data_IF_116066787437
#
_entry.id   IF_116066787437
#
_cell.length_a   1.000
_cell.length_b   1.000
_cell.length_c   1.000
_cell.angle_alpha   90.00
_cell.angle_beta   90.00
_cell.angle_gamma   90.00
#
_symmetry.space_group_name_H-M   'P 1'
#
loop_
_entity.id
_entity.type
_entity.pdbx_description
1 polymer ?
#
# COMPACT_ATOMS: atom_id res chain seq x y z
N UNK A 1 -11.81 4.96 -3.79
CA UNK A 1 -12.60 3.79 -3.13
C UNK A 1 -13.34 4.16 -3.50
N UNK A 2 -14.02 2.78 -3.84
CA UNK A 2 -15.80 2.99 -3.93
C UNK A 2 -16.81 2.17 -2.25
N UNK A 3 -17.92 2.57 -2.19
CA UNK A 3 -18.75 1.98 -1.28
C UNK A 3 -18.59 0.67 -1.31
N UNK A 4 -18.88 0.06 -2.55
CA UNK A 4 -19.08 -1.54 -2.18
C UNK A 4 -17.92 -2.39 -1.72
N UNK A 5 -16.47 -1.45 -1.96
CA UNK A 5 -15.21 -1.27 -1.15
C UNK A 5 -15.10 -1.52 0.10
N UNK A 6 -15.47 -0.52 0.62
CA UNK A 6 -15.87 -0.20 2.23
C UNK A 6 -16.77 -1.64 3.03
N UNK A 7 -17.57 -1.50 2.23
CA UNK A 7 -18.65 -2.59 2.65
C UNK A 7 -18.09 -4.28 2.71
N UNK A 8 -17.52 -4.45 2.07
CA UNK A 8 -16.68 -5.73 1.85
C UNK A 8 -15.75 -5.57 2.82
N UNK A 9 -15.03 -4.60 3.13
CA UNK A 9 -13.34 -4.86 3.78
C UNK A 9 -14.52 -4.91 5.45
N UNK A 10 -15.28 -3.70 5.44
CA UNK A 10 -16.16 -3.43 6.88
C UNK A 10 -16.35 -4.76 7.27
N UNK A 11 -17.12 -6.05 6.36
CA UNK A 11 -18.19 -7.26 6.53
C UNK A 11 -16.84 -8.39 7.16
N UNK A 12 -16.14 -8.07 6.09
CA UNK A 12 -14.89 -9.22 7.01
C UNK A 12 -13.85 -8.93 8.25
N UNK A 13 -13.59 -7.48 8.47
CA UNK A 13 -12.54 -7.17 8.96
C UNK A 13 -12.89 -5.86 10.36
N UNK A 14 -13.85 -5.43 10.24
CA UNK A 14 -14.33 -4.15 11.53
C UNK A 14 -14.02 -4.95 12.91
N UNK A 15 -14.78 -5.94 12.92
CA UNK A 15 -14.77 -6.91 14.32
C UNK A 15 -13.52 -7.52 14.42
N UNK A 16 -12.32 -8.11 13.06
CA UNK A 16 -11.21 -8.58 13.52
C UNK A 16 -10.31 -7.85 14.34
N UNK A 17 -9.37 -8.62 15.24
CA UNK A 17 -8.18 -8.05 15.71
C UNK A 17 -7.20 -8.78 15.64
N UNK A 18 -6.24 -8.44 15.45
CA UNK A 18 -4.82 -8.98 15.48
C UNK A 18 -4.74 -9.52 17.09
N UNK A 19 -3.48 -10.30 16.94
CA UNK A 19 -3.23 -11.19 18.92
C UNK A 19 -2.84 -10.35 19.92
N UNK A 20 -2.59 -8.70 19.47
CA UNK A 20 -2.21 -7.51 20.53
C UNK A 20 -3.62 -6.64 20.57
N UNK A 21 -4.42 -7.56 20.44
CA UNK A 21 -5.83 -6.23 20.23
C UNK A 21 -5.93 -5.15 19.31
N UNK A 22 -5.02 -4.98 18.35
CA UNK A 22 -5.30 -4.17 17.17
C UNK A 22 -5.72 -4.44 16.03
N UNK A 23 -7.12 -3.48 15.29
CA UNK A 23 -7.54 -4.00 14.56
C UNK A 23 -6.75 -4.22 13.64
N UNK A 24 -7.38 -5.13 12.88
CA UNK A 24 -6.50 -5.47 11.94
C UNK A 24 -6.46 -4.42 10.41
N UNK A 25 -5.41 -4.38 9.57
CA UNK A 25 -4.80 -3.39 8.47
C UNK A 25 -4.83 -4.24 7.37
N UNK A 26 -5.34 -2.85 5.85
CA UNK A 26 -4.98 -4.09 4.57
C UNK A 26 -4.79 -2.94 3.86
N UNK A 27 -3.64 -3.44 2.66
CA UNK A 27 -3.53 -2.66 1.72
C UNK A 27 -4.19 -2.33 0.55
N UNK A 28 -4.72 -1.44 0.06
CA UNK A 28 -5.73 -0.84 -1.22
C UNK A 28 -4.47 -0.83 -2.08
N UNK A 29 -4.66 -1.14 -3.62
CA UNK A 29 -3.75 -0.61 -4.53
C UNK A 29 -5.24 0.28 -5.10
N UNK A 30 -4.62 1.68 -5.09
CA UNK A 30 -5.89 2.00 -6.22
C UNK A 30 -5.32 2.60 -7.16
N UNK A 31 -6.16 2.60 -8.46
CA UNK A 31 -6.43 3.68 -9.52
C UNK A 31 -7.41 4.40 -9.33
N UNK A 32 -7.26 5.44 -10.64
CA UNK A 32 -8.08 6.49 -10.59
C UNK A 32 -9.52 6.52 -11.01
N UNK A 33 -9.41 5.58 -12.03
CA UNK A 33 -10.80 5.24 -12.51
C UNK A 33 -11.75 5.13 -11.56
N UNK A 34 -13.39 5.43 -11.35
CA UNK A 34 -14.14 5.15 -10.21
C UNK A 34 -13.49 5.26 -8.79
N UNK A 35 -12.83 6.28 -8.31
CA UNK A 35 -11.95 6.63 -7.13
C UNK A 35 -12.93 7.03 -6.50
N UNK A 36 -13.66 7.39 -5.49
CA UNK A 36 -13.75 8.42 -4.30
C UNK A 36 -12.57 8.20 -3.35
N UNK A 37 -11.75 10.11 -3.40
CA UNK A 37 -10.77 10.30 -2.71
C UNK A 37 -10.83 10.53 -1.21
N UNK A 38 -11.94 10.91 -0.57
CA UNK A 38 -12.50 11.18 0.82
C UNK A 38 -12.42 9.79 1.44
N UNK A 39 -13.04 8.83 0.98
CA UNK A 39 -13.27 8.07 1.37
C UNK A 39 -11.40 7.04 1.57
N UNK A 40 -10.41 7.48 0.42
CA UNK A 40 -9.47 6.55 0.11
C UNK A 40 -8.04 7.39 1.73
N UNK A 41 -8.77 9.05 1.55
CA UNK A 41 -8.24 9.24 2.71
C UNK A 41 -8.48 8.32 4.27
N UNK A 42 -9.94 8.33 4.35
CA UNK A 42 -10.60 7.64 5.57
C UNK A 42 -9.73 6.63 6.02
N UNK A 43 -10.25 6.08 4.86
CA UNK A 43 -9.21 4.24 4.93
C UNK A 43 -7.41 4.29 5.49
N UNK A 44 -6.90 5.23 4.85
CA UNK A 44 -5.44 5.57 5.20
C UNK A 44 -5.59 6.22 6.44
N UNK A 45 -6.10 7.02 6.73
CA UNK A 45 -6.21 7.79 8.33
C UNK A 45 -6.22 6.67 9.41
N UNK A 46 -7.45 5.86 8.73
CA UNK A 46 -7.96 4.26 9.84
C UNK A 46 -6.71 3.58 9.90
N UNK A 47 -5.48 3.98 9.50
CA UNK A 47 -4.30 3.36 9.13
C UNK A 47 -3.88 2.24 8.50
N UNK A 48 -4.69 2.18 7.37
CA UNK A 48 -4.73 0.98 5.72
C UNK A 48 -3.86 1.75 4.97
N UNK A 49 -3.09 0.73 4.48
CA UNK A 49 -2.05 1.32 3.22
C UNK A 49 -3.02 1.63 2.07
N UNK A 50 -2.40 2.77 1.64
CA UNK A 50 -2.89 3.24 0.39
C UNK A 50 -1.27 3.08 -0.91
N UNK A 51 -1.46 1.93 -1.45
CA UNK A 51 -0.66 1.43 -2.92
C UNK A 51 -1.19 2.10 -3.81
N UNK A 52 -0.38 2.28 -5.38
CA UNK A 52 -0.58 2.71 -6.56
C UNK A 52 -0.97 1.65 -7.41
N UNK A 53 -1.63 1.82 -8.14
CA UNK A 53 -2.03 0.89 -9.54
C UNK A 53 -2.19 1.55 -10.23
N UNK A 54 -1.61 2.31 -11.00
CA UNK A 54 -1.92 3.25 -12.43
C UNK A 54 -3.36 3.79 -12.06
N UNK A 55 -2.98 4.83 -13.19
CA UNK A 55 -4.26 6.09 -12.91
C UNK A 55 -5.91 5.12 -13.87
N UNK A 56 -5.24 4.39 -15.09
CA UNK A 56 -6.31 4.21 -16.16
C UNK A 56 -6.18 2.78 -15.85
N UNK A 57 -5.43 2.36 -15.29
CA UNK A 57 -5.55 0.48 -14.89
C UNK A 57 -5.06 -0.31 -16.53
N UNK A 58 -3.95 -0.07 -16.73
CA UNK A 58 -3.21 -0.57 -17.83
C UNK A 58 -2.02 -1.30 -17.82
N UNK A 59 -2.15 -2.43 -18.35
CA UNK A 59 -0.83 -3.64 -18.37
C UNK A 59 0.45 -3.03 -18.63
N UNK A 60 1.44 -2.95 -18.71
CA UNK A 60 2.92 -2.59 -19.05
C UNK A 60 2.73 -0.64 -18.75
N UNK A 61 2.22 -0.01 -17.51
CA UNK A 61 1.98 0.93 -17.32
C UNK A 61 3.40 2.20 -17.62
N UNK A 62 2.82 3.08 -18.44
CA UNK A 62 4.40 3.77 -18.88
C UNK A 62 4.59 4.87 -17.05
N UNK A 63 5.42 5.91 -17.30
CA UNK A 63 5.65 6.71 -16.20
C UNK A 63 4.68 7.62 -15.54
N UNK A 64 3.68 8.09 -16.65
CA UNK A 64 3.01 8.92 -16.44
C UNK A 64 1.52 8.17 -15.95
N UNK A 65 1.33 7.15 -16.21
CA UNK A 65 -0.15 6.30 -15.25
C UNK A 65 0.70 5.99 -14.03
N UNK A 66 2.22 5.88 -13.67
CA UNK A 66 2.51 5.46 -12.39
C UNK A 66 2.52 6.31 -11.39
N UNK A 67 3.43 7.92 -12.17
CA UNK A 67 3.65 8.53 -11.46
C UNK A 67 2.34 9.88 -11.09
N UNK A 68 1.47 10.03 -12.45
CA UNK A 68 0.61 10.43 -12.01
C UNK A 68 -0.88 10.25 -11.31
N UNK A 69 -0.79 8.81 -10.80
CA UNK A 69 -1.65 8.21 -10.12
C UNK A 69 -1.20 8.65 -8.35
N UNK A 70 0.26 8.78 -8.25
CA UNK A 70 0.61 9.01 -7.08
C UNK A 70 0.43 10.76 -6.60
N UNK A 71 0.39 11.38 -7.54
CA UNK A 71 0.30 12.95 -7.61
C UNK A 71 -1.34 12.68 -7.47
N UNK A 72 -2.35 12.43 -8.45
CA UNK A 72 -3.34 12.43 -7.53
C UNK A 72 -4.25 11.94 -6.24
N UNK A 73 -3.51 10.65 -5.92
CA UNK A 73 -3.33 10.11 -4.47
C UNK A 73 -3.22 11.25 -3.69
N UNK A 74 -1.89 12.14 -3.73
CA UNK A 74 -1.48 12.96 -2.99
C UNK A 74 -2.62 14.21 -3.28
N UNK A 75 -3.00 14.46 -4.11
CA UNK A 75 -3.63 15.89 -4.42
C UNK A 75 -4.82 15.81 -3.63
N UNK A 76 -5.63 14.97 -3.78
CA UNK A 76 -7.20 14.33 -3.94
C UNK A 76 -7.43 13.96 -2.79
N UNK A 77 -6.15 13.05 -2.06
CA UNK A 77 -6.70 12.25 -0.55
C UNK A 77 -5.78 12.91 0.84
N UNK A 78 -4.65 13.27 -0.18
CA UNK A 78 -4.20 14.82 0.86
C UNK A 78 -3.14 13.16 1.41
N UNK A 79 -3.24 12.46 1.19
CA UNK A 79 -1.87 11.30 1.68
C UNK A 79 -0.16 11.75 1.54
N UNK A 80 0.39 11.64 2.22
CA UNK A 80 1.84 12.22 1.89
C UNK A 80 2.51 11.22 0.71
N UNK A 81 3.60 11.84 -0.21
CA UNK A 81 4.57 11.15 -0.87
C UNK A 81 4.60 10.04 -0.45
N UNK A 82 5.38 10.40 0.47
CA UNK A 82 6.49 9.18 1.30
C UNK A 82 5.51 8.19 1.84
N UNK A 83 4.47 8.22 1.78
CA UNK A 83 3.74 7.20 2.67
C UNK A 83 2.99 5.95 1.88
N UNK A 84 2.30 6.69 0.43
CA UNK A 84 2.16 6.21 -1.06
C UNK A 84 3.49 5.30 -1.86
N UNK A 85 3.84 4.82 -0.86
CA UNK A 85 4.95 3.79 -1.09
C UNK A 85 5.33 2.01 -1.77
N UNK A 86 4.04 1.69 -2.35
CA UNK A 86 3.83 0.17 -2.69
C UNK A 86 3.00 0.87 -4.00
N UNK A 87 3.68 -0.37 -4.86
CA UNK A 87 2.76 -0.83 -6.51
C UNK A 87 2.34 -1.41 -6.38
N UNK A 88 0.93 -2.02 -7.73
CA UNK A 88 1.37 -3.50 -7.95
C UNK A 88 0.49 -2.75 -9.50
N UNK A 89 1.33 -3.52 -10.29
CA UNK A 89 0.85 -3.57 -12.00
C UNK A 89 -0.62 -4.13 -11.89
N UNK A 90 -1.35 -3.38 -12.91
CA UNK A 90 -2.62 -3.56 -13.28
C UNK A 90 -2.82 -4.89 -14.03
N UNK A 91 -3.27 -6.08 -13.78
CA UNK A 91 -3.16 -7.53 -14.60
C UNK A 91 -2.06 -8.29 -14.16
N UNK A 92 -1.61 -7.77 -13.36
CA UNK A 92 0.01 -8.12 -12.89
C UNK A 92 0.97 -7.98 -14.39
N UNK A 93 0.54 -7.32 -15.16
CA UNK A 93 1.69 -6.87 -15.98
C UNK A 93 2.72 -6.07 -16.20
N UNK A 94 3.84 -6.81 -15.61
CA UNK A 94 4.96 -5.38 -15.45
C UNK A 94 5.88 -6.05 -16.22
N UNK A 95 6.77 -5.01 -16.56
CA UNK A 95 7.92 -5.10 -17.23
C UNK A 95 9.47 -4.77 -16.78
N UNK A 96 10.43 -4.60 -17.28
CA UNK A 96 11.68 -4.26 -16.91
C UNK A 96 11.77 -3.07 -16.55
N UNK A 97 11.03 -1.87 -17.78
CA UNK A 97 10.86 -0.60 -17.50
C UNK A 97 10.47 -0.41 -16.91
N UNK A 98 8.64 -0.90 -16.23
CA UNK A 98 7.68 -0.36 -15.61
C UNK A 98 8.63 -0.74 -14.10
N UNK A 99 9.41 -1.85 -13.49
CA UNK A 99 9.96 -1.57 -12.65
C UNK A 99 11.33 -0.92 -12.39
N UNK A 100 12.08 -0.50 -13.21
CA UNK A 100 13.20 0.79 -13.30
C UNK A 100 11.91 2.06 -13.61
N UNK A 101 11.26 2.51 -13.50
CA UNK A 101 10.24 3.29 -13.53
C UNK A 101 10.10 3.29 -11.82
N UNK A 102 9.52 2.40 -11.52
CA UNK A 102 8.99 2.19 -9.93
C UNK A 102 10.24 2.65 -8.92
N UNK A 103 11.78 2.15 -9.51
CA UNK A 103 13.14 2.35 -8.68
C UNK A 103 13.33 3.56 -8.80
N UNK A 104 12.83 4.46 -9.70
CA UNK A 104 13.61 5.56 -9.91
C UNK A 104 12.69 6.84 -10.02
N UNK A 105 11.28 6.52 -9.21
CA UNK A 105 10.33 7.27 -8.46
C UNK A 105 10.10 6.71 -6.74
N UNK A 106 11.34 5.91 -6.54
CA UNK A 106 11.36 6.00 -5.12
C UNK A 106 10.30 5.21 -4.71
N UNK A 107 9.77 4.20 -4.62
CA UNK A 107 8.83 3.31 -4.46
C UNK A 107 9.43 2.11 -3.79
N UNK A 108 9.16 1.84 -2.49
CA UNK A 108 9.63 0.92 -1.57
C UNK A 108 9.57 -0.45 -2.11
N UNK A 109 8.10 -1.08 -2.84
CA UNK A 109 7.99 -2.11 -3.40
C UNK A 109 6.78 -2.42 -4.16
N UNK A 110 7.44 -2.93 -5.22
CA UNK A 110 6.46 -3.41 -6.21
C UNK A 110 5.98 -5.50 -5.71
N UNK A 111 4.40 -5.50 -6.08
CA UNK A 111 3.27 -6.48 -5.84
C UNK A 111 3.23 -7.12 -6.68
N UNK A 112 4.26 -6.99 -7.56
CA UNK A 112 3.00 -7.81 -8.91
C UNK A 112 3.94 -9.07 -9.70
N UNK A 113 4.92 -9.50 -9.16
CA UNK A 113 5.63 -10.85 -9.58
C UNK A 113 4.61 -12.16 -8.45
N UNK A 114 4.39 -13.16 -9.21
CA UNK A 114 3.73 -14.30 -9.11
C UNK A 114 4.76 -15.18 -8.05
N UNK A 115 4.35 -15.74 -7.07
CA UNK A 115 4.56 -16.97 -6.36
C UNK A 115 4.13 -18.11 -7.00
N UNK A 116 4.33 -19.43 -8.06
CA UNK A 116 3.55 -20.25 -8.66
C UNK A 116 4.09 -21.50 -7.68
N UNK A 117 4.81 -21.26 -7.00
CA UNK A 117 4.83 -23.02 -5.77
C UNK A 117 4.47 -23.19 -4.67
N UNK A 118 4.02 -24.41 -4.12
CA UNK A 118 3.39 -23.90 -3.00
C UNK A 118 4.71 -24.13 -1.78
N UNK A 119 4.64 -23.05 -0.22
CA UNK A 119 5.80 -22.64 0.53
C UNK A 119 6.51 -24.00 0.87
N UNK A 120 6.52 -24.34 1.05
CA UNK A 120 6.85 -25.93 1.66
C UNK A 120 7.52 -26.74 0.52
N UNK A 121 7.38 -26.28 -1.20
CA UNK A 121 7.91 -27.01 -1.87
C UNK A 121 9.20 -27.65 -2.00
N UNK A 122 9.70 -28.23 -2.42
CA UNK A 122 11.49 -28.23 -2.85
C UNK A 122 11.51 -27.28 -4.10
N UNK A 123 12.48 -26.26 -3.75
CA UNK A 123 12.88 -24.93 -4.67
C UNK A 123 11.53 -24.27 -4.72
N UNK A 124 11.07 -24.10 -4.02
CA UNK A 124 9.83 -23.03 -4.15
C UNK A 124 9.94 -21.49 -4.61
N UNK A 125 9.17 -21.03 -5.04
CA UNK A 125 9.71 -19.46 -5.62
C UNK A 125 8.87 -18.68 -4.35
N UNK A 126 8.05 -19.65 -3.48
CA UNK A 126 7.45 -18.57 -2.24
C UNK A 126 8.66 -18.05 -1.35
N UNK A 127 9.48 -17.39 -1.85
CA UNK A 127 10.18 -16.45 -1.26
C UNK A 127 9.88 -15.37 -0.10
N UNK A 128 10.23 -14.89 0.96
CA UNK A 128 10.15 -13.96 1.97
C UNK A 128 10.25 -12.86 0.87
N UNK A 129 9.45 -11.63 1.10
CA UNK A 129 9.58 -10.32 0.44
C UNK A 129 11.61 -9.93 0.56
N UNK A 130 11.60 -9.74 -0.65
CA UNK A 130 13.32 -9.73 -0.87
C UNK A 130 13.58 -8.23 -1.64
N UNK A 131 14.62 -7.67 -1.66
CA UNK A 131 15.33 -6.62 -2.68
C UNK A 131 16.21 -7.22 -3.89
N UNK A 132 15.46 -6.03 -4.83
CA UNK A 132 16.01 -6.27 -5.96
C UNK A 132 17.56 -6.02 -6.22
N UNK A 133 18.46 -5.86 -5.42
CA UNK A 133 19.92 -5.68 -5.31
C UNK A 133 20.62 -6.69 -6.09
N UNK A 134 19.96 -7.73 -6.01
CA UNK A 134 20.79 -8.77 -7.10
C UNK A 134 19.74 -9.52 -8.40
N UNK A 135 18.70 -8.39 -8.35
CA UNK A 135 17.36 -8.84 -9.59
C UNK A 135 16.57 -9.53 -9.30
N UNK A 136 15.25 -9.20 -9.76
CA UNK A 136 13.85 -10.53 -9.45
C UNK A 136 14.21 -11.54 -9.95
N UNK A 137 13.89 -12.97 -8.90
CA UNK A 137 14.06 -14.19 -8.79
C UNK A 137 12.43 -15.16 -9.12
N UNK A 138 11.13 -13.73 -9.37
CA UNK A 138 10.00 -14.61 -9.65
C UNK A 138 9.76 -13.91 -11.35
N UNK A 139 8.48 -14.83 -11.99
CA UNK A 139 8.28 -14.83 -13.90
C UNK A 139 9.25 -14.86 -14.54
N UNK A 140 10.73 -15.66 -13.90
CA UNK A 140 11.64 -15.45 -14.79
C UNK A 140 11.53 -15.92 -16.12
N UNK A 141 10.58 -16.96 -16.55
CA UNK A 141 10.17 -17.35 -17.91
C UNK A 141 9.09 -16.44 -18.44
N UNK A 142 8.24 -15.47 -17.75
CA UNK A 142 6.96 -14.79 -18.22
C UNK A 142 7.37 -13.22 -18.69
N UNK A 143 8.53 -12.66 -18.27
CA UNK A 143 9.04 -11.57 -18.14
C UNK A 143 10.38 -11.58 -18.60
N UNK A 144 10.43 -10.58 -19.54
CA UNK A 144 11.69 -10.63 -20.36
C UNK A 144 13.00 -10.06 -19.56
N UNK A 145 14.26 -10.05 -19.18
CA UNK A 145 15.38 -9.60 -19.20
C UNK A 145 15.15 -8.63 -17.36
N UNK A 146 14.05 -9.69 -16.47
CA UNK A 146 14.03 -8.99 -15.01
C UNK A 146 15.29 -10.35 -14.03
N UNK A 147 15.24 -11.34 -14.66
CA UNK A 147 15.96 -12.55 -14.10
C UNK A 147 17.61 -12.28 -14.11
N UNK A 148 17.81 -13.40 -13.16
CA UNK A 148 19.46 -14.00 -13.91
C UNK A 148 20.60 -12.28 -13.36
N UNK A 149 19.88 -11.48 -12.84
CA UNK A 149 20.57 -10.48 -12.45
C UNK A 149 21.28 -9.75 -13.43
N UNK A 150 20.09 -9.64 -14.75
CA UNK A 150 19.89 -8.47 -15.84
C UNK A 150 19.35 -7.00 -15.66
N UNK A 151 18.44 -6.84 -14.63
CA UNK A 151 17.93 -6.14 -14.11
C UNK A 151 18.02 -6.45 -12.38
N UNK A 152 19.37 -4.87 -11.65
CA UNK A 152 19.25 -4.51 -10.31
C UNK A 152 18.83 -3.28 -10.09
N UNK A 153 18.02 -2.90 -9.30
CA UNK A 153 17.14 -1.92 -8.77
C UNK A 153 17.13 -2.00 -7.06
N UNK A 154 18.57 -1.45 -6.74
CA UNK A 154 18.95 -1.19 -5.12
C UNK A 154 17.79 -0.93 -4.78
N UNK A 155 17.56 -1.65 -3.12
CA UNK A 155 16.74 -1.17 -2.36
C UNK A 155 14.59 -0.84 -2.42
N UNK A 156 14.86 -1.67 -4.31
CA UNK A 156 13.21 -1.92 -4.60
C UNK A 156 12.94 -3.06 -3.86
N UNK A 157 11.76 -3.28 -2.97
CA UNK A 157 11.59 -4.59 -3.15
C UNK A 157 10.51 -5.48 -3.67
N UNK A 158 10.48 -6.56 -3.69
CA UNK A 158 9.80 -7.32 -4.14
C UNK A 158 9.00 -7.89 -3.18
N UNK A 159 7.30 -7.97 -3.13
CA UNK A 159 6.81 -9.04 -2.36
C UNK A 159 5.89 -10.07 -3.16
N UNK A 160 6.58 -10.90 -2.95
CA UNK A 160 5.93 -12.13 -4.60
C UNK A 160 4.38 -12.40 -3.98
N UNK A 161 3.29 -12.65 -4.96
CA UNK A 161 2.34 -12.98 -4.72
C UNK A 161 1.92 -14.49 -4.80
N UNK A 162 2.01 -14.41 -3.20
CA UNK A 162 1.81 -15.94 -3.10
C UNK A 162 0.91 -16.67 -3.85
N UNK A 163 0.25 -17.81 -4.84
CA UNK A 163 -1.11 -18.09 -5.26
C UNK A 163 -0.97 -19.39 -4.20
N UNK A 164 -2.87 -19.41 -4.04
CA UNK A 164 -3.60 -20.52 -3.52
C UNK A 164 -3.43 -21.82 -4.71
N UNK A 165 -3.34 -23.45 -3.65
CA UNK A 165 -3.18 -24.76 -4.67
C UNK A 165 -4.27 -25.31 -4.45
N UNK A 166 -4.81 -26.31 -5.83
CA UNK A 166 -5.56 -27.30 -5.41
C UNK A 166 -5.08 -28.21 -4.73
N UNK A 167 -4.58 -28.71 -3.85
CA UNK A 167 -4.45 -29.79 -2.64
C UNK A 167 -2.48 -29.27 -3.10
N UNK A 168 -1.81 -30.96 -3.28
CA UNK A 168 -0.44 -30.71 -3.72
C UNK A 168 -0.21 -30.59 -5.10
N UNK A 169 -1.11 -29.92 -6.39
CA UNK A 169 -0.87 -29.77 -7.14
C UNK A 169 -0.63 -28.78 -7.82
N UNK A 170 1.33 -28.49 -7.94
CA UNK A 170 0.87 -27.33 -8.61
C UNK A 170 1.13 -26.28 -9.45
N UNK A 171 0.08 -27.75 -10.59
CA UNK A 171 -0.16 -27.15 -11.89
C UNK A 171 -1.67 -25.97 -12.07
N UNK A 172 -2.36 -26.25 -10.85
CA UNK A 172 -3.80 -25.24 -10.71
C UNK A 172 -3.41 -24.19 -9.66
N UNK A 173 -3.13 -23.37 -9.98
CA UNK A 173 -2.77 -22.05 -9.20
C UNK A 173 -3.81 -20.99 -9.04
N UNK A 174 -4.53 -20.52 -7.86
CA UNK A 174 -5.24 -19.32 -8.20
C UNK A 174 -4.73 -18.36 -7.26
N UNK A 175 -4.36 -17.18 -7.89
CA UNK A 175 -3.79 -15.93 -7.49
C UNK A 175 -4.52 -14.73 -7.11
N UNK A 176 -5.83 -14.15 -7.95
CA UNK A 176 -6.43 -13.41 -7.80
C UNK A 176 -8.24 -13.67 -7.31
N UNK A 177 -8.61 -13.32 -6.76
CA UNK A 177 -9.93 -13.66 -6.46
C UNK A 177 -10.74 -15.30 -6.50
N UNK A 178 -10.02 -16.42 -6.05
CA UNK A 178 -9.70 -17.96 -5.86
C UNK A 178 -11.24 -18.55 -6.19
N UNK A 179 -11.98 -17.63 -5.27
CA UNK A 179 -13.53 -17.84 -5.47
C UNK A 179 -14.13 -17.68 -6.50
N UNK A 180 -13.91 -16.98 -7.55
CA UNK A 180 -13.91 -17.36 -9.24
C UNK A 180 -13.54 -18.39 -9.78
N UNK A 181 -12.91 -19.13 -9.40
CA UNK A 181 -12.41 -20.29 -10.29
C UNK A 181 -12.80 -21.60 -10.04
N UNK A 182 -13.87 -21.48 -8.65
CA UNK A 182 -14.82 -22.73 -8.82
C UNK A 182 -16.11 -21.97 -8.01
N UNK A 183 -17.15 -23.12 -8.50
CA UNK A 183 -18.85 -22.67 -8.41
C UNK A 183 -18.47 -23.07 -7.02
N UNK A 184 -17.72 -24.03 -6.66
CA UNK A 184 -17.83 -24.95 -4.80
C UNK A 184 -17.47 -24.22 -4.18
N UNK A 185 -17.89 -23.37 -3.22
CA UNK A 185 -17.28 -23.18 -2.15
C UNK A 185 -16.78 -23.72 -1.57
N UNK A 186 -16.97 -25.23 -1.40
CA UNK A 186 -15.97 -25.91 -0.35
C UNK A 186 -14.64 -25.96 -0.95
N UNK A 187 -14.26 -26.32 -2.54
CA UNK A 187 -13.42 -26.32 -2.94
C UNK A 187 -12.42 -25.01 -2.46
N UNK A 188 -13.03 -23.82 -3.20
CA UNK A 188 -12.14 -22.69 -3.08
C UNK A 188 -11.75 -22.23 -0.98
N UNK A 189 -12.53 -23.25 -0.39
CA UNK A 189 -12.15 -22.99 1.38
C UNK A 189 -10.91 -23.92 1.63
N UNK A 190 -10.93 -25.07 0.66
CA UNK A 190 -10.11 -26.19 0.67
C UNK A 190 -8.82 -25.78 0.66
N UNK A 191 -8.40 -24.98 -0.47
CA UNK A 191 -7.46 -24.53 -1.43
C UNK A 191 -6.74 -23.53 -0.52
N UNK A 192 -7.59 -22.23 0.28
CA UNK A 192 -7.40 -21.91 0.89
C UNK A 192 -6.74 -22.08 2.09
N UNK A 193 -7.51 -23.08 2.88
CA UNK A 193 -6.96 -23.76 4.05
C UNK A 193 -5.57 -24.68 3.72
N UNK A 194 -5.15 -25.66 2.70
CA UNK A 194 -4.17 -26.35 2.32
C UNK A 194 -3.06 -25.00 2.35
N UNK A 195 -3.19 -23.97 1.85
CA UNK A 195 -2.36 -22.92 0.93
C UNK A 195 -1.60 -22.47 2.62
N UNK A 196 -2.42 -22.25 2.73
CA UNK A 196 -1.90 -21.27 4.22
C UNK A 196 -1.25 -22.33 5.37
N UNK A 197 -2.03 -23.64 5.24
CA UNK A 197 -1.09 -24.72 5.95
C UNK A 197 0.12 -25.13 5.70
N UNK A 198 0.81 -24.71 4.33
CA UNK A 198 1.90 -24.43 3.88
C UNK A 198 3.38 -23.85 3.88
N UNK A 199 2.60 -22.33 4.21
CA UNK A 199 2.81 -21.06 5.13
C UNK A 199 3.10 -21.04 6.31
N UNK A 200 2.31 -21.63 7.02
CA UNK A 200 2.10 -21.96 8.42
C UNK A 200 3.02 -22.68 8.75
N UNK A 201 3.33 -24.24 8.06
CA UNK A 201 3.84 -25.43 9.14
C UNK A 201 5.17 -25.37 8.18
N UNK A 202 5.19 -24.19 7.27
CA UNK A 202 6.51 -24.39 6.73
C UNK A 202 7.46 -22.94 7.19
N UNK A 203 8.06 -22.51 5.99
CA UNK A 203 8.90 -21.31 6.52
C UNK A 203 8.62 -20.22 7.03
N UNK A 204 7.07 -19.67 7.32
CA UNK A 204 6.32 -18.95 7.85
C UNK A 204 6.35 -17.36 6.13
N UNK A 205 6.48 -17.74 5.16
CA UNK A 205 6.64 -16.73 4.41
C UNK A 205 5.12 -16.32 4.53
N UNK A 206 5.03 -14.71 4.27
CA UNK A 206 3.46 -13.97 4.19
C UNK A 206 2.48 -15.10 3.24
N UNK A 207 1.05 -15.01 3.68
CA UNK A 207 0.06 -15.50 3.11
C UNK A 207 -0.35 -14.23 2.46
N UNK A 208 -0.46 -14.71 1.30
CA UNK A 208 -1.23 -13.50 0.06
C UNK A 208 -2.77 -13.74 0.61
N UNK A 209 -3.89 -12.75 0.47
CA UNK A 209 -5.30 -13.04 0.08
C UNK A 209 -5.43 -11.85 -1.17
N UNK A 210 -5.52 -11.97 -2.17
CA UNK A 210 -5.87 -10.36 -3.19
C UNK A 210 -6.84 -10.89 -3.87
N UNK A 211 -7.69 -10.15 -3.29
CA UNK A 211 -9.01 -9.85 -3.93
C UNK A 211 -9.69 -8.24 -4.89
N UNK A 212 -10.09 -8.55 -5.90
CA UNK A 212 -11.22 -7.32 -6.31
C UNK A 212 -12.91 -7.27 -5.03
N UNK A 213 -12.73 -6.60 -4.69
CA UNK A 213 -13.87 -5.83 -2.75
C UNK A 213 -15.10 -6.45 -4.06
N UNK A 214 -15.07 -6.02 -5.18
CA UNK A 214 -16.93 -6.32 -5.85
C UNK A 214 -17.34 -7.81 -6.14
N UNK A 215 -16.24 -8.55 -6.49
CA UNK A 215 -16.60 -9.21 -6.37
C UNK A 215 -17.15 -10.32 -5.04
N UNK A 216 -17.19 -9.93 -4.34
CA UNK A 216 -17.67 -10.27 -2.62
C UNK A 216 -18.78 -9.17 -2.04
N UNK A 217 -18.78 -8.12 -3.10
CA UNK A 217 -20.18 -6.95 -2.64
C UNK A 217 -21.38 -7.47 -2.67
N UNK A 218 -22.27 -6.72 -1.97
CA UNK A 218 -23.74 -7.07 -1.65
C UNK A 218 -23.97 -5.57 -2.13
N UNK A 219 -25.46 -6.28 -2.63
CA UNK A 219 -26.72 -5.02 -2.92
C UNK A 219 -26.04 -4.46 -4.36
N UNK A 220 -25.27 -4.77 -5.44
CA UNK A 220 -24.76 -4.53 -6.47
C UNK A 220 -25.88 -4.27 -7.40
N UNK A 221 -26.23 -3.60 -8.44
CA UNK A 221 -27.53 -3.34 -9.18
C UNK A 221 -27.34 -4.37 -10.61
N UNK A 222 -28.18 -5.32 -10.71
CA UNK A 222 -28.15 -6.27 -11.75
C UNK A 222 -27.34 -7.78 -11.63
N UNK A 223 -26.38 -7.63 -10.05
CA UNK A 223 -25.62 -8.86 -9.74
C UNK A 223 -26.28 -9.39 -8.44
N UNK A 224 -26.47 -10.96 -8.38
CA UNK A 224 -26.39 -11.81 -7.53
C UNK A 224 -25.87 -11.34 -6.57
N UNK A 225 -26.20 -11.09 -5.15
CA UNK A 225 -25.20 -11.48 -4.01
C UNK A 225 -24.58 -12.63 -3.33
N UNK A 226 -23.34 -12.93 -3.17
CA UNK A 226 -22.63 -13.96 -3.26
C UNK A 226 -22.35 -14.79 -1.92
N UNK A 227 -23.10 -14.82 -1.26
CA UNK A 227 -23.63 -14.90 0.08
C UNK A 227 -23.25 -15.96 0.54
N UNK A 228 -23.31 -17.42 0.10
CA UNK A 228 -22.79 -18.68 0.54
C UNK A 228 -21.17 -18.06 -0.10
N UNK A 229 -20.71 -17.78 -0.40
CA UNK A 229 -18.88 -17.26 -1.00
C UNK A 229 -18.96 -16.42 0.19
N UNK A 230 -19.18 -15.38 0.77
CA UNK A 230 -18.81 -14.61 1.80
C UNK A 230 -18.73 -14.80 3.01
N UNK A 231 -20.29 -16.17 3.30
CA UNK A 231 -20.12 -16.45 4.38
C UNK A 231 -18.53 -17.32 5.19
N UNK A 232 -18.54 -18.41 3.94
CA UNK A 232 -17.15 -19.15 3.35
C UNK A 232 -15.90 -18.65 4.02
N UNK A 233 -15.52 -17.87 2.94
CA UNK A 233 -14.51 -16.65 3.18
C UNK A 233 -14.61 -15.74 4.40
N UNK A 234 -15.32 -15.09 5.58
CA UNK A 234 -16.02 -15.33 6.68
C UNK A 234 -15.25 -16.44 7.55
N UNK A 235 -16.14 -17.50 7.43
CA UNK A 235 -15.24 -18.60 8.13
C UNK A 235 -14.28 -19.18 7.87
N UNK A 236 -13.47 -18.88 6.77
CA UNK A 236 -11.96 -19.13 6.18
C UNK A 236 -11.17 -18.16 7.24
N UNK A 237 -11.67 -16.75 7.53
CA UNK A 237 -10.78 -16.01 8.07
C UNK A 237 -10.86 -15.96 9.54
N UNK A 238 -12.11 -16.29 10.04
CA UNK A 238 -12.11 -16.85 11.34
C UNK A 238 -11.71 -18.14 11.89
N UNK A 239 -10.88 -19.13 10.94
CA UNK A 239 -10.42 -20.54 11.28
C UNK A 239 -9.17 -19.98 11.12
N UNK A 240 -8.77 -18.81 10.21
CA UNK A 240 -7.33 -18.37 10.51
C UNK A 240 -7.06 -17.78 11.71
N UNK A 241 -7.89 -17.60 12.52
CA UNK A 241 -7.68 -16.56 14.08
C UNK A 241 -7.54 -17.37 14.46
N UNK A 242 -8.01 -18.79 14.93
CA UNK A 242 -7.53 -20.14 15.93
C UNK A 242 -6.40 -20.86 15.78
N UNK A 243 -5.49 -20.31 14.86
CA UNK A 243 -4.41 -20.18 15.08
C UNK A 243 -3.25 -19.53 15.39
N UNK A 244 -2.52 -20.13 16.27
CA UNK A 244 -1.19 -19.02 16.96
C UNK A 244 -0.46 -18.10 15.81
N UNK A 245 -0.51 -16.91 16.72
CA UNK A 245 0.86 -16.06 15.85
C UNK A 245 0.26 -15.58 14.31
N UNK A 246 -0.45 -16.03 14.36
CA UNK A 246 -1.21 -15.01 12.89
C UNK A 246 -1.70 -13.77 13.13
N UNK A 247 -1.28 -12.79 12.12
CA UNK A 247 -1.36 -11.57 12.12
C UNK A 247 -1.54 -10.83 10.66
N UNK A 248 -2.97 -10.05 10.71
CA UNK A 248 -3.32 -9.31 9.55
C UNK A 248 -2.94 -8.26 9.19
N UNK A 249 -1.64 -7.78 8.43
CA UNK A 249 -1.22 -6.61 9.02
C UNK A 249 -1.10 -5.74 7.16
N UNK A 250 -0.75 -4.51 7.04
CA UNK A 250 -0.47 -4.02 5.69
C UNK A 250 0.66 -4.69 5.51
N UNK A 251 1.50 -4.32 4.20
CA UNK A 251 2.41 -4.65 2.97
C UNK A 251 3.21 -3.88 3.96
N UNK A 252 3.27 -2.41 4.30
CA UNK A 252 4.67 -1.47 4.94
C UNK A 252 4.82 -1.91 6.28
N UNK A 253 3.97 -2.41 7.20
CA UNK A 253 4.23 -3.21 8.31
C UNK A 253 4.38 -4.68 8.50
N UNK A 254 4.14 -5.46 7.43
CA UNK A 254 5.06 -6.25 7.37
C UNK A 254 6.65 -6.13 6.82
N UNK A 255 6.77 -4.96 6.01
CA UNK A 255 7.92 -5.41 5.48
C UNK A 255 8.98 -4.18 6.61
N UNK A 256 8.27 -3.39 7.34
CA UNK A 256 9.18 -2.76 8.52
C UNK A 256 9.30 -3.90 9.73
N UNK A 257 8.57 -4.55 9.73
CA UNK A 257 9.13 -6.12 10.57
C UNK A 257 10.21 -6.93 9.92
N UNK A 258 9.92 -7.58 8.48
CA UNK A 258 11.17 -8.15 7.69
C UNK A 258 12.54 -7.27 8.26
N UNK A 259 12.52 -6.07 8.11
CA UNK A 259 14.15 -5.01 8.00
C UNK A 259 14.30 -5.02 9.57
N UNK A 260 13.41 -5.26 10.20
CA UNK A 260 13.91 -5.09 11.85
C UNK A 260 13.29 -6.32 12.88
N UNK A 261 13.29 -7.48 12.76
CA UNK A 261 12.79 -8.33 12.30
C UNK A 261 12.78 -8.71 14.26
N UNK A 262 11.74 -8.88 14.81
CA UNK A 262 11.45 -9.62 16.58
C UNK A 262 10.31 -10.70 16.90
N UNK A 263 10.83 -11.27 17.60
CA UNK A 263 10.52 -13.04 17.81
C UNK A 263 9.22 -12.08 18.29
N UNK A 264 8.04 -13.32 18.59
CA UNK A 264 6.92 -13.01 19.11
C UNK A 264 6.77 -12.84 20.88
N UNK A 265 8.03 -13.61 21.10
CA UNK A 265 7.90 -13.24 22.95
C UNK A 265 8.47 -11.59 23.04
N UNK A 266 8.55 -10.84 22.10
CA UNK A 266 9.45 -9.20 21.80
C UNK A 266 8.58 -8.59 20.98
N UNK A 267 7.22 -8.87 20.51
CA UNK A 267 6.47 -8.42 19.26
C UNK A 267 6.15 -7.28 19.70
N UNK A 268 5.95 -7.10 21.18
CA UNK A 268 5.47 -5.56 21.93
C UNK A 268 6.55 -4.67 21.82
N UNK A 269 7.51 -4.83 21.65
CA UNK A 269 8.76 -3.79 21.29
C UNK A 269 8.99 -3.46 19.87
N UNK A 270 8.13 -4.11 18.48
CA UNK A 270 7.89 -4.25 17.77
C UNK A 270 7.32 -2.55 17.20
N UNK A 271 7.50 -1.79 16.81
CA UNK A 271 6.43 -0.40 16.06
C UNK A 271 5.88 -0.93 15.19
N UNK A 272 6.56 -1.36 14.24
CA UNK A 272 5.51 -2.05 12.54
C UNK A 272 4.38 -2.42 13.54
N UNK A 273 3.74 -3.16 14.20
CA UNK A 273 2.84 -4.13 14.56
C UNK A 273 2.00 -3.27 15.46
N UNK A 274 2.42 -2.08 16.15
CA UNK A 274 1.71 -1.01 16.88
C UNK A 274 0.51 -0.42 16.31
N UNK A 275 -0.75 -0.54 16.87
CA UNK A 275 -1.95 0.91 16.14
C UNK A 275 -1.41 1.79 17.27
N UNK A 276 -2.04 2.96 16.44
CA UNK A 276 -2.22 4.07 16.91
C UNK A 276 -3.78 5.00 16.44
N UNK A 277 -4.20 5.20 17.09
CA UNK A 277 -5.57 5.92 16.40
C UNK A 277 -5.44 7.58 16.58
N UNK A 278 -5.89 7.92 15.92
CA UNK A 278 -5.73 9.46 15.93
C UNK A 278 -6.64 9.93 17.01
N UNK A 279 -6.63 10.52 18.12
CA UNK A 279 -7.19 10.48 19.24
C UNK A 279 -7.84 12.58 18.89
N UNK A 280 -8.88 12.49 17.98
CA UNK A 280 -8.97 13.94 17.64
C UNK A 280 -10.70 14.13 17.93
N UNK A 281 -10.96 15.27 18.95
CA UNK A 281 -12.22 15.54 19.38
C UNK A 281 -13.16 15.41 18.46
N UNK A 282 -14.15 14.84 18.06
CA UNK A 282 -15.70 14.36 17.36
C UNK A 282 -16.13 15.89 16.75
N UNK A 283 -15.69 17.12 17.55
CA UNK A 283 -16.64 18.43 17.35
C UNK A 283 -16.07 19.23 16.88
N UNK A 284 -14.28 18.80 16.19
CA UNK A 284 -13.47 19.44 15.65
C UNK A 284 -14.23 19.08 14.18
N UNK A 285 -14.28 20.13 13.40
CA UNK A 285 -14.11 20.27 11.79
C UNK A 285 -13.09 20.62 11.08
N UNK A 286 -12.49 19.10 10.68
CA UNK A 286 -11.47 19.26 9.78
C UNK A 286 -10.96 18.41 9.25
N UNK A 287 -11.02 17.97 8.08
CA UNK A 287 -10.63 17.16 6.83
C UNK A 287 -9.40 16.45 7.50
N UNK A 288 -9.67 15.25 8.54
CA UNK A 288 -8.53 14.29 9.12
C UNK A 288 -8.76 12.88 9.06
N UNK A 289 -10.14 12.54 7.56
CA UNK A 289 -10.06 11.18 7.30
C UNK A 289 -11.00 10.34 8.37
N UNK A 290 -11.38 11.92 9.73
CA UNK A 290 -12.40 10.98 10.36
C UNK A 290 -13.96 11.53 9.98
N UNK A 291 -14.91 10.77 9.57
CA UNK A 291 -16.20 10.83 9.44
C UNK A 291 -16.65 11.93 9.88
N UNK A 292 -16.76 11.80 11.20
CA UNK A 292 -17.93 12.96 11.98
C UNK A 292 -17.14 14.45 11.76
N UNK A 293 -16.09 14.21 11.60
CA UNK A 293 -14.89 15.60 11.50
C UNK A 293 -15.29 16.60 10.19
N UNK A 294 -15.50 15.54 9.24
CA UNK A 294 -15.88 15.92 7.79
C UNK A 294 -17.00 16.05 7.18
N UNK A 295 -18.04 15.87 7.90
CA UNK A 295 -19.43 16.32 7.91
C UNK A 295 -19.61 18.24 7.45
N UNK A 296 -19.92 18.26 6.12
CA UNK A 296 -19.75 19.74 6.07
C UNK A 296 -18.69 20.59 5.34
N UNK A 297 -17.64 19.63 5.06
CA UNK A 297 -16.11 19.84 4.53
C UNK A 297 -16.12 19.37 3.28
N UNK A 298 -16.69 18.12 2.83
CA UNK A 298 -16.40 17.76 1.44
C UNK A 298 -16.95 17.97 0.07
N UNK A 299 -15.97 18.54 -0.43
CA UNK A 299 -16.19 19.54 -2.10
C UNK A 299 -17.11 18.09 -2.54
N UNK A 300 -18.14 18.23 -3.35
CA UNK A 300 -18.59 17.33 -4.35
C UNK A 300 -18.07 17.69 -5.87
N UNK A 301 -17.10 16.75 -6.05
CA UNK A 301 -16.65 16.65 -7.60
C UNK A 301 -17.36 15.96 -8.64
N UNK A 302 -18.96 17.07 -9.33
CA UNK A 302 -19.76 16.53 -10.11
C UNK A 302 -19.43 16.33 -11.74
N UNK A 303 -18.48 15.37 -11.95
CA UNK A 303 -17.71 14.75 -12.93
C UNK A 303 -18.97 13.68 -13.63
N UNK A 304 -19.34 13.76 -14.16
CA UNK A 304 -20.60 13.34 -14.92
C UNK A 304 -20.31 11.43 -15.32
N UNK A 305 -18.94 11.05 -15.77
CA UNK A 305 -18.99 9.54 -15.71
C UNK A 305 -18.69 8.90 -14.34
N UNK A 306 -17.89 9.81 -13.72
CA UNK A 306 -17.94 9.40 -11.72
C UNK A 306 -18.01 10.54 -11.25
N UNK A 307 -18.91 10.91 -10.04
CA UNK A 307 -18.74 11.43 -9.15
C UNK A 307 -17.79 11.37 -8.25
N UNK A 308 -17.29 11.83 -7.24
CA UNK A 308 -16.56 11.57 -5.73
C UNK A 308 -16.08 12.89 -5.09
N UNK A 309 -16.15 12.49 -3.90
CA UNK A 309 -15.83 13.50 -2.79
C UNK A 309 -14.16 14.05 -2.54
N UNK A 310 -14.13 15.03 -2.04
CA UNK A 310 -12.53 14.94 -1.40
C UNK A 310 -12.89 16.31 -0.62
N UNK A 311 -11.29 16.40 0.51
CA UNK A 311 -11.56 17.58 1.52
C UNK A 311 -10.31 18.75 0.59
N UNK A 312 -9.99 18.27 -0.61
CA UNK A 312 -8.58 19.46 -1.16
C UNK A 312 -9.03 20.21 -2.15
N UNK A 313 -10.53 20.22 -2.70
CA UNK A 313 -10.80 21.06 -3.62
C UNK A 313 -10.86 20.15 -5.11
N UNK A 314 -12.13 20.16 -5.41
CA UNK A 314 -12.15 19.76 -6.59
C UNK A 314 -11.10 20.00 -8.26
N UNK A 315 -10.90 19.35 -8.89
CA UNK A 315 -10.63 19.66 -10.21
C UNK A 315 -11.13 19.98 -10.82
N UNK A 316 -10.90 21.34 -11.62
CA UNK A 316 -11.95 21.78 -12.88
C UNK A 316 -12.02 20.81 -14.14
N UNK A 317 -11.74 20.02 -14.55
CA UNK A 317 -11.68 18.82 -15.12
C UNK A 317 -11.08 17.53 -14.43
N UNK A 318 -11.60 16.06 -15.18
CA UNK A 318 -11.41 14.88 -14.75
C UNK A 318 -9.63 15.24 -14.95
N UNK A 319 -8.84 14.30 -14.07
CA UNK A 319 -7.66 13.82 -13.73
C UNK A 319 -7.16 12.95 -14.99
N UNK A 320 -5.88 13.00 -15.83
CA UNK A 320 -6.02 12.19 -16.76
C UNK A 320 -4.36 11.83 -16.65
N UNK A 321 -3.46 11.17 -16.96
CA UNK A 321 -2.05 10.47 -17.31
C UNK A 321 -1.47 11.88 -17.83
N UNK A 322 -2.04 12.39 -18.70
CA UNK A 322 -1.18 13.91 -18.91
C UNK A 322 -1.23 15.15 -18.20
N UNK A 323 -2.44 15.15 -17.89
CA UNK A 323 -2.26 16.38 -16.73
C UNK A 323 -3.23 15.57 -15.09
N UNK A 324 -2.53 14.95 -14.36
CA UNK A 324 -3.03 14.13 -13.29
C UNK A 324 -3.39 15.25 -12.31
N UNK A 325 -2.94 16.09 -12.13
CA UNK A 325 -3.65 17.16 -11.19
C UNK A 325 -3.86 18.77 -11.99
N UNK A 326 -5.21 18.89 -12.93
CA UNK A 326 -5.53 19.57 -13.50
C UNK A 326 -5.82 20.85 -12.16
N UNK A 327 -5.79 22.29 -12.64
CA UNK A 327 -6.50 23.44 -11.99
C UNK A 327 -7.38 23.17 -10.98
N UNK A 328 -7.42 23.13 -9.13
CA UNK A 328 -8.33 22.63 -7.95
C UNK A 328 -8.90 24.00 -8.10
N UNK A 329 -10.42 24.11 -7.48
CA UNK A 329 -10.75 25.05 -6.80
C UNK A 329 -10.50 24.83 -5.33
N UNK A 330 -9.23 25.47 -4.84
CA UNK A 330 -9.00 25.61 -3.23
C UNK A 330 -9.22 26.23 -2.64
N UNK A 331 -11.20 26.91 -2.80
CA UNK A 331 -12.00 28.36 -2.73
C UNK A 331 -12.53 27.20 -0.72
N UNK A 332 -12.90 26.03 -0.86
CA UNK A 332 -13.49 25.93 0.40
C UNK A 332 -12.64 25.55 1.52
N UNK A 333 -13.06 25.71 2.80
CA UNK A 333 -12.80 26.09 4.00
C UNK A 333 -11.99 24.92 4.91
N UNK A 334 -11.33 24.63 5.05
CA UNK A 334 -10.73 23.31 6.05
C UNK A 334 -9.06 23.14 5.57
N UNK A 335 -8.58 24.06 5.89
CA UNK A 335 -7.07 24.41 4.97
C UNK A 335 -6.32 23.35 5.47
N UNK A 336 -5.52 22.52 5.04
CA UNK A 336 -4.51 22.30 4.91
C UNK A 336 -4.04 22.40 3.60
N UNK A 337 -3.63 22.61 3.18
CA UNK A 337 -2.03 23.14 1.57
C UNK A 337 -1.47 21.71 1.46
N UNK A 338 -1.79 20.53 0.90
CA UNK A 338 -0.71 19.02 0.88
C UNK A 338 0.67 19.73 -0.19
N UNK A 339 0.08 20.39 -0.84
CA UNK A 339 1.64 20.81 -2.06
C UNK A 339 2.59 21.51 -1.01
N UNK A 340 2.11 22.90 -0.47
CA UNK A 340 2.88 23.58 0.72
C UNK A 340 3.31 22.68 2.02
N UNK A 341 2.30 21.87 2.46
CA UNK A 341 2.60 21.19 3.15
C UNK A 341 1.92 22.20 4.83
N UNK A 342 1.34 22.97 4.17
CA UNK A 342 1.03 24.29 5.35
C UNK A 342 -0.68 24.37 6.08
N UNK A 343 -0.68 24.59 7.06
CA UNK A 343 -1.79 25.28 7.28
C UNK A 343 -2.64 25.99 7.17
N UNK A 344 -3.52 26.59 6.06
CA UNK A 344 -3.68 27.42 5.58
C UNK A 344 -4.98 28.34 6.64
N UNK A 345 -5.28 27.39 7.81
CA UNK A 345 -6.46 28.49 8.59
C UNK A 345 -5.33 29.18 9.18
N UNK A 346 -6.34 30.50 9.11
CA UNK A 346 -5.88 31.69 9.49
C UNK A 346 -6.36 32.34 11.56
N UNK A 347 -6.53 31.38 11.73
CA UNK A 347 -7.71 31.33 13.23
C UNK A 347 -7.42 30.41 14.07
N UNK A 348 -6.92 30.92 15.26
CA UNK A 348 -6.21 29.92 16.22
C UNK A 348 -7.45 28.67 16.63
N UNK A 349 -8.24 28.99 16.42
CA UNK A 349 -9.83 27.41 16.81
C UNK A 349 -9.92 26.85 15.90
N UNK A 350 -8.69 26.92 14.39
CA UNK A 350 -8.49 25.52 13.62
C UNK A 350 -6.88 25.49 13.57
N UNK A 351 -6.15 26.12 14.07
CA UNK A 351 -4.61 25.96 14.05
C UNK A 351 -4.38 24.31 14.32
N UNK A 352 -4.26 23.82 13.34
CA UNK A 352 -3.15 22.61 13.05
C UNK A 352 -1.62 23.00 14.07
N UNK A 353 -1.87 22.11 14.79
CA UNK A 353 -0.15 21.85 15.93
C UNK A 353 0.49 20.92 14.99
N UNK A 354 1.10 21.33 14.26
CA UNK A 354 2.10 20.51 13.12
C UNK A 354 3.23 20.14 14.17
N UNK A 355 3.64 18.72 14.42
CA UNK A 355 4.37 18.05 14.70
C UNK A 355 5.81 17.64 14.15
N UNK A 356 5.60 17.39 12.65
CA UNK A 356 6.70 16.98 11.53
C UNK A 356 7.42 18.08 11.52
N UNK A 357 8.32 17.85 11.16
CA UNK A 357 9.86 18.65 11.31
C UNK A 357 10.03 18.47 9.48
N UNK A 358 10.07 19.98 8.66
CA UNK A 358 10.40 20.46 7.72
C UNK A 358 12.00 20.24 7.13
N UNK A 359 12.06 20.20 6.03
CA UNK A 359 13.37 20.34 5.82
C UNK A 359 13.13 20.79 4.48
N UNK A 360 13.98 22.03 4.16
CA UNK A 360 14.01 22.23 2.73
C UNK A 360 13.25 23.82 1.73
N UNK A 361 13.22 24.70 2.02
CA UNK A 361 13.24 26.54 1.72
C UNK A 361 13.25 26.04 0.31
N UNK A 362 12.21 26.89 -0.87
CA UNK A 362 12.72 27.07 -2.08
C UNK A 362 12.01 28.05 -2.03
N UNK A 363 12.99 29.55 -2.39
CA UNK A 363 13.07 30.49 -2.60
C UNK A 363 12.72 30.38 -4.35
N UNK A 364 11.64 30.67 -5.02
CA UNK A 364 11.41 30.87 -6.67
C UNK A 364 11.68 32.65 -6.95
N UNK A 365 13.06 33.12 -7.05
CA UNK A 365 13.52 34.16 -7.75
C UNK A 365 12.74 34.30 -8.74
N UNK A 366 12.27 35.62 -9.50
CA UNK A 366 11.11 35.70 -10.53
C UNK A 366 12.55 36.40 -11.64
N UNK A 367 12.15 35.55 -12.67
CA UNK A 367 12.84 36.54 -13.97
C UNK A 367 12.75 36.39 -15.29
N UNK A 368 11.32 36.78 -15.98
CA UNK A 368 11.73 37.15 -17.61
C UNK A 368 11.83 36.12 -18.44
N UNK A 369 11.07 35.66 -19.44
CA UNK A 369 11.02 36.01 -20.82
C UNK A 369 12.06 35.32 -21.81
N UNK A 370 11.34 34.27 -22.81
CA UNK A 370 12.01 34.21 -24.25
C UNK A 370 11.44 32.67 -24.58
N UNK A 371 10.64 32.64 -25.40
CA UNK A 371 10.29 31.73 -26.62
C UNK A 371 10.47 30.08 -26.82
N UNK A 372 9.68 30.01 -26.91
CA UNK A 372 9.62 28.15 -27.32
C UNK A 372 10.48 27.21 -28.11
N UNK A 373 11.02 26.45 -27.76
CA UNK A 373 11.28 24.84 -28.52
C UNK A 373 11.66 23.75 -27.37
N UNK A 374 11.42 22.58 -26.77
CA UNK A 374 12.08 21.50 -26.21
C UNK A 374 11.42 20.73 -26.22
N UNK A 375 11.22 18.95 -26.42
CA UNK A 375 10.37 17.72 -25.90
C UNK A 375 10.27 17.69 -24.69
N UNK A 376 9.23 16.45 -24.74
CA UNK A 376 8.91 16.44 -23.20
C UNK A 376 10.29 15.59 -22.54
N UNK A 377 10.09 16.46 -20.90
CA UNK A 377 11.34 15.75 -19.79
C UNK A 377 10.32 14.84 -18.56
N UNK A 378 11.01 13.83 -18.67
CA UNK A 378 10.50 13.16 -17.72
C UNK A 378 10.46 13.98 -16.29
N UNK A 379 9.09 14.18 -15.86
CA UNK A 379 9.06 14.75 -14.65
C UNK A 379 9.16 14.04 -13.19
N UNK A 380 10.34 13.25 -12.53
CA UNK A 380 10.46 12.68 -11.63
C UNK A 380 9.99 13.95 -10.45
N UNK A 381 8.75 13.14 -9.79
CA UNK A 381 8.88 13.84 -8.59
C UNK A 381 9.40 13.62 -7.31
N UNK A 382 10.08 14.87 -7.12
CA UNK A 382 11.06 14.15 -5.91
C UNK A 382 10.62 14.01 -4.48
N UNK A 383 10.47 12.75 -4.38
CA UNK A 383 10.31 11.84 -3.18
C UNK A 383 11.98 11.71 -2.34
N UNK A 384 11.33 12.05 -0.86
CA UNK A 384 12.53 12.31 0.05
C UNK A 384 12.54 10.82 0.95
N UNK A 385 13.48 10.10 0.87
CA UNK A 385 13.81 9.01 0.97
C UNK A 385 12.80 8.59 2.37
N UNK A 386 12.53 7.38 2.79
CA UNK A 386 11.13 6.88 3.38
C UNK A 386 12.10 7.66 5.28
N UNK A 387 10.90 7.59 6.68
CA UNK A 387 11.87 7.69 7.41
C UNK A 387 12.89 6.45 7.55
N UNK A 388 12.64 5.30 7.24
CA UNK A 388 13.28 4.56 7.45
C UNK A 388 15.09 4.77 7.50
N UNK A 389 15.16 5.15 6.63
CA UNK A 389 16.51 5.56 6.08
C UNK A 389 17.53 6.56 7.04
N UNK A 390 16.72 7.69 7.40
CA UNK A 390 17.21 9.14 8.49
C UNK A 390 17.68 8.42 9.57
N UNK A 391 17.60 7.21 9.77
CA UNK A 391 18.49 7.07 11.17
C UNK A 391 19.49 5.80 11.04
N UNK A 392 19.81 6.06 10.36
CA UNK A 392 20.86 5.30 10.04
C UNK A 392 22.57 6.67 10.11
N UNK A 393 21.96 7.65 10.24
CA UNK A 393 23.32 8.82 10.21
C UNK A 393 23.55 9.03 11.76
N UNK A 394 22.94 9.57 12.92
CA UNK A 394 23.27 9.77 14.49
C UNK A 394 23.54 8.28 15.28
N UNK A 395 24.66 7.89 14.88
CA UNK A 395 25.34 6.78 15.80
C UNK A 395 26.82 7.27 15.62
N UNK A 396 27.48 8.01 14.73
CA UNK A 396 29.15 8.39 14.97
C UNK A 396 29.69 9.21 15.93
N UNK A 397 29.33 9.57 16.68
CA UNK A 397 29.88 11.15 17.85
C UNK A 397 29.96 10.60 19.52
N UNK A 398 31.22 10.19 19.31
CA UNK A 398 32.56 10.49 20.63
C UNK A 398 31.73 9.73 22.12
N UNK A 399 32.12 8.50 22.29
CA UNK A 399 32.80 8.10 23.97
C UNK A 399 33.97 7.64 24.01
N UNK A 400 35.12 8.52 23.71
CA UNK A 400 36.47 7.57 24.14
C UNK A 400 36.70 7.24 25.77
N UNK A 401 37.18 6.44 26.79
CA UNK A 401 38.27 5.90 27.12
C UNK A 401 36.90 5.07 28.40
N UNK A 402 37.40 3.97 29.08
CA UNK A 402 38.22 3.49 29.28
C UNK A 402 37.74 1.67 29.14
N UNK A 403 38.32 1.28 28.57
CA UNK A 403 40.03 0.20 29.08
C UNK A 403 39.65 -1.20 30.51
N UNK A 404 39.55 -2.09 29.83
CA UNK A 404 40.28 -3.51 30.48
C UNK A 404 39.48 -4.74 29.83
N UNK A 405 40.98 -5.40 29.29
CA UNK A 405 40.45 -6.66 28.90
C UNK A 405 40.10 -7.52 29.52
N UNK A 406 39.28 -8.11 28.70
CA UNK A 406 39.10 -10.10 29.25
C UNK A 406 38.88 -10.57 27.85
N UNK A 407 39.53 -11.54 26.87
CA UNK A 407 39.19 -12.18 26.11
C UNK A 407 38.81 -13.93 27.16
N UNK A 408 37.97 -14.09 26.54
CA UNK A 408 37.75 -15.52 26.92
C UNK A 408 36.46 -16.14 24.97
N UNK A 409 37.28 -17.28 25.38
CA UNK A 409 37.14 -17.71 24.08
C UNK A 409 35.72 -18.84 24.63
N UNK A 410 34.99 -19.36 22.94
CA UNK A 410 34.20 -20.32 22.75
C UNK A 410 33.39 -21.47 23.20
N UNK A 411 32.45 -21.56 22.65
CA UNK A 411 31.98 -22.93 22.34
C UNK A 411 30.66 -22.65 21.81
N UNK A 412 30.60 -23.98 20.56
CA UNK A 412 29.14 -23.91 19.84
C UNK A 412 29.03 -25.56 21.03
N UNK A 413 27.85 -25.91 20.60
CA UNK A 413 27.57 -27.51 20.72
C UNK A 413 26.02 -26.85 20.13
#
# INVERSE_FOLDING_TARGET
MQSYTLEVLNYFFAERKNPNGCPVKTTFFNSLTYNNYSMVTDFYVAGNEVADHTMTHVGSPNASEINGNLAALNAFSGIPLSDLSGFRAPMLNFTAETLTTLHESKFLYDSSATSATPADATGTDAFWPYTLDNGLTNNCLDVDNVCQGKLKLPGLWEIPMYAVYQGDNAADIHLMDPWLDSANVSDVVEWMKSSFLTHYNGNRQPFGIYSHPIHLAVGYPGVTDPIAMREAIKGFLDWLQTHDNVWFVTNQMMLDWIRNPVSIANIASSSALTCQVPDVPTTTKICNGIEVNEIGLLDQCPFADFPWTTCYGCPTVPPTPDDPVPPQDTSIGGFFDPIANTCLCTSDSCAFTDTTRPIGNYSSGTGSDGSSSAAPSPTSIPRQTSAADKRLVIQVGLSVALGVAAVLIAKWA
#
